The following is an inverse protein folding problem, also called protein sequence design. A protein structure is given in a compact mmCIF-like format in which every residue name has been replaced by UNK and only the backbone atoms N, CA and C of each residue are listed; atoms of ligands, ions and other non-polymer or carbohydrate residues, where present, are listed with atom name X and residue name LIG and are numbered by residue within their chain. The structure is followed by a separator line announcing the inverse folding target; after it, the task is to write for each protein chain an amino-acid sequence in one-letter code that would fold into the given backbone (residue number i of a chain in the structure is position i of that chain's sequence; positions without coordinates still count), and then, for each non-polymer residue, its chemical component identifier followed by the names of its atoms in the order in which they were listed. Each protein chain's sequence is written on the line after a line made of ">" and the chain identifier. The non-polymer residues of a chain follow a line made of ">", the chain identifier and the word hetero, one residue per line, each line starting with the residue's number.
data_IF_696951532587
#
_entry.id   IF_696951532587
#
_cell.length_a   1.000
_cell.length_b   1.000
_cell.length_c   1.000
_cell.angle_alpha   90.00
_cell.angle_beta   90.00
_cell.angle_gamma   90.00
#
_symmetry.space_group_name_H-M   'P 1'
#
loop_
_entity.id
_entity.type
_entity.pdbx_description
1 polymer ?
#
# COMPACT_ATOMS: atom_id res chain seq x y z
N UNK A 1 -24.78 -4.96 12.62
CA UNK A 1 -24.80 -3.42 12.01
C UNK A 1 -23.75 -3.41 13.01
N UNK A 2 -22.37 -2.67 12.28
CA UNK A 2 -21.52 -2.67 13.42
C UNK A 2 -20.84 -1.30 12.08
N UNK A 3 -20.95 -0.30 12.67
CA UNK A 3 -20.65 0.82 11.53
C UNK A 3 -19.03 0.89 11.12
N UNK A 4 -17.76 0.54 12.63
CA UNK A 4 -17.25 0.72 12.85
C UNK A 4 -15.96 -0.42 11.79
N UNK A 5 -16.61 -1.39 11.64
CA UNK A 5 -16.24 -2.97 10.39
C UNK A 5 -16.87 -3.06 9.23
N UNK A 6 -18.67 -2.02 9.13
CA UNK A 6 -18.87 -2.35 7.43
C UNK A 6 -19.91 -0.84 7.97
N UNK A 7 -20.01 -0.20 6.54
CA UNK A 7 -21.18 0.61 6.46
C UNK A 7 -22.58 -0.10 6.09
N UNK A 8 -22.10 -1.56 5.95
CA UNK A 8 -23.39 -2.08 5.40
C UNK A 8 -23.65 -2.99 6.50
N UNK A 9 -25.03 -4.10 6.45
CA UNK A 9 -25.09 -5.23 6.78
C UNK A 9 -23.88 -5.96 6.85
N UNK A 10 -23.35 -6.38 7.72
CA UNK A 10 -22.47 -7.48 7.73
C UNK A 10 -23.52 -9.11 7.85
N UNK A 11 -23.58 -9.74 6.75
CA UNK A 11 -24.09 -11.01 6.87
C UNK A 11 -23.55 -12.54 7.17
N UNK A 12 -23.33 -12.90 8.57
CA UNK A 12 -22.87 -14.08 8.44
C UNK A 12 -23.58 -14.80 8.90
N UNK A 13 -24.06 -16.11 8.25
CA UNK A 13 -24.63 -17.13 7.80
C UNK A 13 -24.94 -18.25 8.65
N UNK A 14 -23.37 -18.53 9.31
CA UNK A 14 -23.12 -19.41 10.44
C UNK A 14 -21.51 -18.85 10.87
N UNK A 15 -21.46 -18.80 12.21
CA UNK A 15 -20.73 -18.67 13.20
C UNK A 15 -20.70 -19.51 14.87
N UNK A 16 -19.39 -20.12 15.15
CA UNK A 16 -19.35 -20.78 16.38
C UNK A 16 -17.79 -20.60 16.83
N UNK A 17 -17.96 -20.15 18.22
CA UNK A 17 -16.72 -20.32 19.07
C UNK A 17 -16.61 -21.28 19.75
N UNK A 18 -16.06 -22.96 19.73
CA UNK A 18 -15.43 -23.59 20.62
C UNK A 18 -13.98 -23.18 21.49
N UNK A 19 -14.08 -22.97 22.29
CA UNK A 19 -12.67 -22.37 23.34
C UNK A 19 -12.48 -23.26 24.29
N UNK A 20 -10.93 -23.42 24.50
CA UNK A 20 -10.65 -23.55 25.94
C UNK A 20 -9.09 -22.60 25.82
N UNK A 21 -9.47 -22.23 27.07
CA UNK A 21 -8.78 -21.18 27.58
C UNK A 21 -7.69 -21.58 28.80
N UNK A 22 -6.74 -21.31 28.96
CA UNK A 22 -5.75 -21.30 30.34
C UNK A 22 -5.57 -20.50 30.79
N UNK A 23 -5.85 -19.73 32.27
CA UNK A 23 -5.35 -18.82 33.06
C UNK A 23 -4.35 -19.31 34.20
N UNK A 24 -3.53 -18.10 34.32
CA UNK A 24 -2.39 -18.18 35.19
C UNK A 24 -2.25 -16.74 35.92
N UNK A 25 -1.50 -17.02 37.05
CA UNK A 25 -1.45 -15.58 37.71
C UNK A 25 -0.30 -14.76 36.40
N UNK A 26 -0.07 -15.10 35.80
CA UNK A 26 1.26 -14.11 34.93
C UNK A 26 1.23 -14.76 33.18
N UNK A 27 -0.12 -15.15 32.94
CA UNK A 27 -0.23 -15.76 31.68
C UNK A 27 -1.97 -16.17 31.37
N UNK A 28 -2.18 -15.72 30.11
CA UNK A 28 -3.76 -15.98 29.30
C UNK A 28 -3.32 -16.38 27.85
N UNK A 29 -3.56 -18.21 27.79
CA UNK A 29 -4.00 -18.54 26.61
C UNK A 29 -5.17 -19.18 26.29
N UNK A 30 -5.19 -18.76 24.64
CA UNK A 30 -6.11 -19.60 24.45
C UNK A 30 -5.27 -20.73 23.56
N UNK A 31 -6.18 -21.91 23.49
CA UNK A 31 -5.31 -23.00 23.37
C UNK A 31 -5.70 -23.35 21.54
N UNK A 32 -4.75 -24.39 21.23
CA UNK A 32 -5.13 -24.72 19.65
C UNK A 32 -6.43 -25.40 19.08
N UNK A 33 -6.82 -26.12 20.41
CA UNK A 33 -7.59 -26.93 20.61
C UNK A 33 -9.78 -26.05 20.07
N UNK A 34 -8.80 -24.92 20.27
CA UNK A 34 -9.88 -23.58 19.95
C UNK A 34 -10.62 -23.37 18.15
N UNK A 35 -11.30 -23.82 18.45
CA UNK A 35 -12.08 -23.90 17.08
C UNK A 35 -12.54 -23.24 16.52
N UNK A 36 -12.24 -22.26 15.69
CA UNK A 36 -13.29 -21.19 14.93
C UNK A 36 -14.37 -21.40 13.83
N UNK A 37 -15.19 -21.56 13.83
CA UNK A 37 -16.33 -21.64 12.57
C UNK A 37 -16.94 -20.72 11.96
N UNK A 38 -16.81 -20.16 10.74
CA UNK A 38 -17.00 -19.11 9.92
C UNK A 38 -17.50 -19.32 8.71
N UNK A 39 -18.80 -19.32 8.34
CA UNK A 39 -19.42 -19.95 7.31
C UNK A 39 -19.19 -21.57 7.04
N UNK A 40 -18.28 -21.96 5.99
CA UNK A 40 -17.59 -23.06 5.58
C UNK A 40 -16.48 -23.20 6.32
N UNK A 41 -15.88 -22.29 6.25
CA UNK A 41 -14.31 -22.26 6.91
C UNK A 41 -14.12 -22.64 8.13
N UNK A 42 -12.89 -23.38 8.99
CA UNK A 42 -12.82 -23.94 10.20
C UNK A 42 -11.60 -23.51 10.12
N UNK A 43 -11.00 -22.78 11.14
CA UNK A 43 -9.92 -23.14 11.66
C UNK A 43 -9.20 -22.93 13.47
N UNK A 44 -8.39 -23.09 13.45
CA UNK A 44 -7.39 -23.44 14.76
C UNK A 44 -6.38 -22.19 15.14
N UNK A 45 -7.15 -20.83 15.70
CA UNK A 45 -6.18 -20.08 16.71
C UNK A 45 -5.67 -20.38 17.75
N UNK A 46 -3.91 -19.71 17.82
CA UNK A 46 -3.50 -20.21 18.87
C UNK A 46 -3.16 -18.44 19.95
N UNK A 47 -3.63 -18.53 20.57
CA UNK A 47 -3.21 -17.38 21.20
C UNK A 47 -2.49 -16.72 22.72
N UNK A 48 -1.48 -16.70 22.81
CA UNK A 48 -0.56 -16.45 24.38
C UNK A 48 -0.54 -15.14 24.34
N UNK A 49 -0.54 -14.49 25.52
CA UNK A 49 -0.46 -13.51 26.34
C UNK A 49 -0.01 -13.63 27.62
N UNK A 50 1.58 -13.36 28.08
CA UNK A 50 2.27 -13.63 29.35
C UNK A 50 2.93 -12.35 29.90
N UNK A 51 3.27 -12.24 31.14
CA UNK A 51 4.00 -11.13 31.45
C UNK A 51 4.92 -11.79 32.55
N UNK A 52 6.16 -11.96 31.95
CA UNK A 52 7.34 -12.49 32.77
C UNK A 52 8.34 -10.82 32.75
N UNK A 53 8.55 -10.93 34.24
CA UNK A 53 9.64 -10.26 34.86
C UNK A 53 9.25 -8.05 34.46
N UNK A 54 7.90 -8.47 33.91
CA UNK A 54 7.46 -6.93 34.26
C UNK A 54 7.29 -6.65 32.76
N UNK A 55 7.42 -7.32 31.62
CA UNK A 55 7.65 -7.42 30.31
C UNK A 55 6.58 -8.25 29.57
N UNK A 56 6.03 -7.98 28.55
CA UNK A 56 5.04 -8.67 27.87
C UNK A 56 5.68 -9.43 26.81
N UNK A 57 5.23 -10.72 26.77
CA UNK A 57 5.03 -11.70 25.46
C UNK A 57 4.14 -11.91 25.08
N UNK A 58 3.74 -12.02 23.62
CA UNK A 58 2.34 -12.21 22.73
C UNK A 58 3.05 -12.72 21.69
N UNK A 59 2.61 -14.37 21.76
CA UNK A 59 2.23 -15.41 20.61
C UNK A 59 0.82 -15.90 19.73
N UNK A 60 0.74 -15.17 18.67
CA UNK A 60 -0.35 -15.42 18.07
C UNK A 60 -0.61 -16.37 16.26
N UNK A 61 -0.56 -17.45 16.09
CA UNK A 61 -0.84 -18.33 15.08
C UNK A 61 -1.71 -19.02 14.81
N UNK A 62 -1.88 -19.19 13.58
CA UNK A 62 -2.99 -20.04 12.41
C UNK A 62 -2.05 -20.96 11.88
N UNK A 63 -2.49 -22.33 12.41
CA UNK A 63 -2.19 -23.19 11.01
C UNK A 63 -3.46 -23.84 10.25
N UNK A 64 -3.67 -24.26 9.13
CA UNK A 64 -4.33 -24.45 8.15
C UNK A 64 -3.69 -25.27 7.45
N UNK A 65 -3.76 -26.67 7.23
CA UNK A 65 -3.97 -27.48 6.58
C UNK A 65 -5.19 -27.73 5.04
N UNK A 66 -4.31 -27.82 4.03
CA UNK A 66 -4.89 -27.92 2.71
C UNK A 66 -6.56 -28.39 3.02
N UNK A 67 -7.24 -27.24 2.21
CA UNK A 67 -8.33 -27.09 1.96
C UNK A 67 -8.98 -26.78 0.59
N UNK A 68 -10.12 -26.75 0.46
CA UNK A 68 -10.73 -26.23 -1.29
C UNK A 68 -10.29 -24.44 -1.38
N UNK A 69 -9.87 -24.27 -1.98
CA UNK A 69 -9.92 -23.11 -2.17
C UNK A 69 -11.23 -21.71 -1.49
N UNK A 70 -12.12 -22.55 -2.77
CA UNK A 70 -13.49 -21.70 -2.72
C UNK A 70 -14.33 -21.91 -1.61
N UNK A 71 -13.70 -23.04 -0.37
CA UNK A 71 -14.26 -22.67 0.84
C UNK A 71 -13.68 -21.46 1.69
N UNK A 72 -12.46 -20.78 1.43
CA UNK A 72 -12.08 -19.62 1.90
C UNK A 72 -13.38 -18.31 1.03
N UNK A 73 -13.28 -18.26 -0.12
CA UNK A 73 -14.07 -16.97 -0.75
C UNK A 73 -15.84 -17.20 -0.85
N UNK A 74 -15.87 -18.36 -0.62
CA UNK A 74 -17.57 -18.13 -0.21
C UNK A 74 -17.55 -18.48 1.00
N UNK A 75 -16.87 -18.35 1.98
CA UNK A 75 -16.96 -18.12 3.42
C UNK A 75 -17.12 -16.60 3.91
N UNK A 76 -16.16 -15.81 3.02
CA UNK A 76 -16.07 -14.22 3.02
C UNK A 76 -17.40 -13.33 3.48
N UNK A 77 -17.88 -12.96 4.86
CA UNK A 77 -19.47 -12.37 4.84
C UNK A 77 -19.61 -11.38 3.94
N UNK A 78 -20.79 -11.69 3.39
CA UNK A 78 -21.28 -10.44 2.95
C UNK A 78 -21.11 -8.36 3.06
N UNK A 79 -21.20 -7.86 2.69
CA UNK A 79 -20.90 -6.36 3.47
C UNK A 79 -19.43 -6.06 3.94
N UNK A 80 -18.46 -6.88 3.98
CA UNK A 80 -17.30 -6.62 4.51
C UNK A 80 -16.32 -6.73 3.62
N UNK A 81 -16.38 -7.82 2.65
CA UNK A 81 -15.86 -7.86 1.48
C UNK A 81 -16.01 -7.78 -0.08
N UNK A 82 -16.72 -6.48 -0.59
CA UNK A 82 -17.18 -6.25 -1.48
C UNK A 82 -16.87 -6.56 -2.56
N UNK A 83 -15.37 -6.32 -2.64
CA UNK A 83 -15.06 -6.53 -4.33
C UNK A 83 -14.52 -8.11 -4.14
N UNK A 84 -14.61 -9.29 -3.27
CA UNK A 84 -14.35 -9.67 -3.60
C UNK A 84 -15.78 -11.05 -3.85
N UNK A 85 -16.67 -10.45 -3.83
CA UNK A 85 -17.95 -10.92 -3.64
C UNK A 85 -18.22 -11.81 -4.80
N UNK A 86 -18.87 -12.86 -4.82
CA UNK A 86 -19.27 -14.13 -5.55
C UNK A 86 -18.08 -14.11 -6.59
N UNK A 87 -17.01 -13.82 -6.09
CA UNK A 87 -15.79 -14.69 -6.82
C UNK A 87 -15.76 -16.44 -6.37
N UNK A 88 -15.27 -17.27 -7.55
CA UNK A 88 -15.48 -18.38 -7.77
C UNK A 88 -13.54 -18.72 -8.10
N UNK A 89 -13.46 -19.93 -7.27
CA UNK A 89 -11.91 -21.00 -7.57
C UNK A 89 -12.62 -22.02 -7.63
N UNK A 90 -11.01 -22.74 -8.00
CA UNK A 90 -10.57 -23.98 -7.66
C UNK A 90 -9.48 -23.94 -7.24
N UNK A 91 -8.77 -25.47 -6.88
CA UNK A 91 -7.87 -25.85 -6.35
C UNK A 91 -7.78 -25.62 -4.43
N UNK A 92 -6.81 -26.18 -4.04
CA UNK A 92 -6.31 -26.03 -2.80
C UNK A 92 -5.39 -25.01 -2.13
N UNK A 93 -6.18 -24.25 -0.90
CA UNK A 93 -5.29 -23.12 -0.15
C UNK A 93 -4.82 -24.23 1.20
N UNK A 94 -3.72 -23.51 1.54
CA UNK A 94 -3.13 -24.24 2.98
C UNK A 94 -2.43 -22.44 3.61
N UNK A 95 -2.67 -22.35 4.74
CA UNK A 95 -2.43 -20.77 5.66
C UNK A 95 -1.48 -20.95 6.79
N UNK A 96 -0.68 -20.67 6.85
CA UNK A 96 0.47 -20.36 8.04
C UNK A 96 0.16 -19.10 8.31
N UNK A 97 0.42 -18.75 9.66
CA UNK A 97 0.33 -17.46 10.70
C UNK A 97 1.46 -17.42 11.93
N UNK A 98 2.50 -16.74 12.01
CA UNK A 98 3.29 -16.69 13.72
C UNK A 98 3.52 -15.06 13.23
N UNK A 99 2.83 -14.75 14.52
CA UNK A 99 3.39 -13.64 15.10
C UNK A 99 4.17 -13.61 16.59
N UNK A 100 4.94 -13.54 16.92
CA UNK A 100 5.30 -13.88 18.15
C UNK A 100 6.71 -12.08 18.53
N UNK A 101 5.96 -11.76 19.45
CA UNK A 101 6.19 -10.23 20.24
C UNK A 101 7.06 -10.17 21.32
N UNK A 102 8.13 -10.42 21.66
CA UNK A 102 9.17 -10.68 23.36
C UNK A 102 9.55 -8.91 23.56
N UNK A 103 8.51 -8.43 24.12
CA UNK A 103 8.75 -6.48 24.58
C UNK A 103 10.12 -6.86 25.25
N UNK A 104 10.63 -7.59 25.93
CA UNK A 104 12.25 -7.56 26.32
C UNK A 104 13.02 -7.58 25.20
N UNK A 105 12.86 -8.19 24.12
CA UNK A 105 14.03 -8.58 23.00
C UNK A 105 12.83 -7.91 21.78
N UNK A 106 12.14 -7.30 21.33
CA UNK A 106 11.49 -6.50 20.55
C UNK A 106 12.24 -7.43 18.52
N UNK A 107 14.11 -7.13 19.03
CA UNK A 107 14.42 -7.44 17.51
C UNK A 107 14.45 -9.20 17.35
N UNK A 108 13.99 -10.02 18.44
CA UNK A 108 13.44 -11.10 18.18
C UNK A 108 12.47 -11.48 17.67
N UNK A 109 11.72 -10.55 17.08
CA UNK A 109 10.05 -10.74 16.41
C UNK A 109 10.39 -11.36 15.78
N UNK A 110 9.02 -12.38 15.60
CA UNK A 110 8.65 -12.94 14.56
C UNK A 110 7.31 -12.77 13.81
N UNK A 111 7.50 -12.87 12.37
CA UNK A 111 5.83 -12.50 11.59
C UNK A 111 6.18 -13.32 10.13
N UNK A 112 5.44 -14.29 10.10
CA UNK A 112 4.73 -14.99 9.54
C UNK A 112 3.76 -15.18 8.97
N UNK A 113 3.55 -15.05 7.69
CA UNK A 113 2.26 -15.06 6.41
C UNK A 113 2.19 -15.64 5.46
N UNK A 114 1.61 -16.94 5.36
CA UNK A 114 2.22 -17.56 4.01
C UNK A 114 0.84 -18.27 3.53
N UNK A 115 0.35 -17.83 2.66
CA UNK A 115 -0.66 -18.19 1.98
C UNK A 115 -0.42 -19.00 0.63
N UNK A 116 -0.37 -20.30 1.01
CA UNK A 116 0.22 -21.55 -0.39
C UNK A 116 -1.30 -21.99 -1.18
N UNK A 117 -0.77 -22.13 -2.28
CA UNK A 117 -1.28 -22.77 -3.42
C UNK A 117 -1.03 -23.88 -3.92
N UNK A 118 -1.90 -24.75 -4.19
CA UNK A 118 -1.66 -26.15 -5.08
C UNK A 118 -3.17 -26.18 -6.39
N UNK A 119 -2.50 -26.17 -7.61
CA UNK A 119 -4.26 -25.74 -8.84
C UNK A 119 -5.04 -24.95 -8.58
N UNK A 120 -4.31 -23.73 -7.99
CA UNK A 120 -5.06 -22.54 -7.52
C UNK A 120 -5.77 -21.71 -9.31
N UNK A 121 -6.93 -21.44 -9.02
CA UNK A 121 -7.33 -20.96 -10.69
C UNK A 121 -8.96 -19.84 -10.16
N UNK A 122 -8.92 -19.19 -10.61
CA UNK A 122 -10.30 -18.23 -10.50
C UNK A 122 -10.85 -18.01 -11.92
N UNK A 123 -12.35 -19.14 -11.05
CA UNK A 123 -13.36 -19.70 -12.36
C UNK A 123 -14.22 -18.20 -13.05
N UNK A 124 -14.33 -17.29 -11.74
CA UNK A 124 -15.33 -15.93 -11.70
C UNK A 124 -15.15 -15.20 -11.19
N UNK A 125 -14.95 -14.15 -11.29
CA UNK A 125 -14.33 -12.49 -10.56
C UNK A 125 -15.60 -12.30 -10.13
N UNK A 126 -16.77 -12.56 -10.01
CA UNK A 126 -17.59 -12.09 -9.35
C UNK A 126 -18.27 -10.43 -9.68
N UNK A 127 -18.41 -10.00 -8.45
CA UNK A 127 -18.91 -8.50 -8.45
C UNK A 127 -17.73 -7.37 -9.19
N UNK A 128 -16.33 -7.86 -9.05
CA UNK A 128 -14.81 -7.03 -9.22
C UNK A 128 -14.07 -7.47 -10.34
N UNK A 129 -14.20 -6.80 -11.39
CA UNK A 129 -13.10 -7.69 -12.26
C UNK A 129 -11.32 -7.06 -11.27
N UNK A 130 -10.86 -8.23 -11.17
CA UNK A 130 -9.26 -7.85 -10.36
C UNK A 130 -8.53 -7.69 -11.61
N UNK A 131 -8.74 -7.66 -12.90
CA UNK A 131 -7.80 -7.81 -13.99
C UNK A 131 -8.13 -6.67 -14.56
N UNK A 132 -8.88 -5.50 -14.18
CA UNK A 132 -9.24 -4.41 -14.82
C UNK A 132 -8.16 -3.46 -15.11
N UNK A 133 -7.07 -3.62 -14.29
CA UNK A 133 -5.35 -2.16 -14.02
C UNK A 133 -4.48 -3.14 -15.58
N UNK A 134 -4.83 -4.52 -16.28
CA UNK A 134 -4.39 -4.92 -17.52
C UNK A 134 -5.00 -4.20 -19.02
N UNK A 135 -6.10 -3.38 -18.61
CA UNK A 135 -6.76 -2.77 -19.54
C UNK A 135 -6.79 -1.17 -19.44
N UNK A 136 -8.13 -0.88 -20.18
CA UNK A 136 -8.19 0.81 -19.63
C UNK A 136 -9.31 0.82 -18.79
N UNK A 137 -9.36 1.84 -17.45
CA UNK A 137 -9.86 1.69 -17.20
C UNK A 137 -10.58 3.40 -16.44
N UNK A 138 -11.61 3.75 -15.56
CA UNK A 138 -12.05 4.53 -15.24
C UNK A 138 -11.48 4.97 -14.03
N UNK A 139 -10.50 5.40 -13.31
CA UNK A 139 -10.22 5.98 -11.96
C UNK A 139 -10.90 6.79 -11.24
N UNK A 140 -11.15 6.71 -10.15
CA UNK A 140 -11.74 7.90 -9.22
C UNK A 140 -11.08 7.87 -7.66
N UNK A 141 -10.18 8.91 -7.28
CA UNK A 141 -9.57 9.26 -6.35
C UNK A 141 -10.41 9.73 -5.36
N UNK A 142 -10.74 9.29 -4.20
CA UNK A 142 -11.77 9.30 -3.00
C UNK A 142 -10.36 10.32 -2.12
N UNK A 143 -11.19 10.91 -1.27
CA UNK A 143 -11.10 11.77 0.24
C UNK A 143 -11.69 11.50 1.11
N UNK A 144 -11.60 10.69 2.53
CA UNK A 144 -12.19 10.32 3.37
C UNK A 144 -13.75 10.32 2.95
N UNK A 145 -13.74 9.37 1.87
CA UNK A 145 -14.75 8.22 1.53
C UNK A 145 -15.64 9.12 0.42
N UNK A 146 -14.76 10.84 0.03
CA UNK A 146 -15.48 11.31 -0.65
C UNK A 146 -15.05 11.59 -2.33
N UNK A 147 -15.59 11.25 -3.47
CA UNK A 147 -15.01 11.39 -4.91
C UNK A 147 -14.69 12.79 -4.65
N UNK A 148 -13.33 12.79 -5.21
CA UNK A 148 -12.61 14.64 -5.71
C UNK A 148 -12.23 14.78 -6.98
N UNK A 149 -11.91 13.18 -7.72
CA UNK A 149 -12.01 13.20 -9.26
C UNK A 149 -12.08 12.27 -9.88
N UNK A 150 -12.29 12.50 -11.14
CA UNK A 150 -12.39 11.02 -11.96
C UNK A 150 -11.57 11.58 -13.39
N UNK A 151 -11.04 10.29 -13.84
CA UNK A 151 -10.75 10.37 -14.55
C UNK A 151 -9.96 8.94 -15.65
N UNK A 152 -10.07 8.99 -17.04
CA UNK A 152 -9.73 7.61 -17.55
C UNK A 152 -7.65 7.16 -17.62
N UNK A 153 -8.00 6.01 -17.48
CA UNK A 153 -6.38 5.57 -17.15
C UNK A 153 -6.18 4.28 -18.28
N UNK A 154 -5.16 4.81 -19.67
CA UNK A 154 -5.12 4.42 -20.41
C UNK A 154 -4.05 4.48 -21.59
N UNK A 155 -3.52 3.48 -21.91
CA UNK A 155 -2.35 4.45 -23.53
C UNK A 155 -3.14 5.42 -24.10
N UNK A 156 -4.37 5.30 -24.50
CA UNK A 156 -5.46 5.99 -25.48
C UNK A 156 -5.88 7.74 -24.67
N UNK A 157 -5.79 7.24 -23.13
CA UNK A 157 -5.78 8.47 -22.62
C UNK A 157 -4.46 9.91 -22.42
N UNK A 158 -5.05 11.44 -22.79
CA UNK A 158 -4.81 12.49 -23.08
C UNK A 158 -3.41 12.07 -22.28
N UNK A 159 -4.03 12.40 -20.82
CA UNK A 159 -3.17 12.36 -19.33
C UNK A 159 -2.21 11.46 -18.98
N UNK A 160 -2.53 10.16 -19.69
CA UNK A 160 -1.80 8.71 -19.33
C UNK A 160 -0.42 9.02 -19.96
N UNK A 161 0.44 8.96 -19.31
CA UNK A 161 2.10 8.69 -19.51
C UNK A 161 2.17 7.06 -19.66
N UNK A 162 2.94 6.30 -20.96
CA UNK A 162 3.47 5.03 -20.87
C UNK A 162 4.79 4.72 -20.12
N UNK A 163 5.13 3.57 -19.33
CA UNK A 163 6.05 4.08 -18.61
C UNK A 163 7.50 3.89 -18.88
N UNK A 164 7.51 3.67 -20.47
CA UNK A 164 8.67 4.23 -21.24
C UNK A 164 8.94 5.73 -21.90
N UNK A 165 7.65 6.34 -21.20
CA UNK A 165 7.73 8.10 -21.73
C UNK A 165 8.08 8.94 -20.40
N UNK A 166 9.08 7.45 -19.69
CA UNK A 166 8.89 8.17 -18.17
C UNK A 166 10.59 8.00 -17.86
N UNK A 167 11.08 9.51 -17.44
CA UNK A 167 12.64 8.98 -16.81
C UNK A 167 12.74 8.29 -16.19
N UNK A 168 13.94 7.09 -16.51
CA UNK A 168 14.44 6.03 -16.39
C UNK A 168 14.63 6.77 -14.06
N UNK A 169 15.58 7.54 -14.12
CA UNK A 169 16.24 8.26 -13.11
C UNK A 169 14.61 8.12 -12.25
N UNK A 170 13.53 8.61 -12.51
CA UNK A 170 12.26 8.66 -11.95
C UNK A 170 11.71 8.03 -11.47
N UNK A 171 11.71 6.97 -12.28
CA UNK A 171 11.02 5.47 -12.27
C UNK A 171 11.85 4.94 -11.49
N UNK A 172 13.05 4.25 -11.51
CA UNK A 172 14.15 3.89 -10.33
C UNK A 172 14.05 5.02 -8.37
N UNK A 173 13.82 6.04 -8.57
CA UNK A 173 14.10 6.96 -7.30
C UNK A 173 12.65 6.49 -6.86
N UNK A 174 11.93 6.64 -7.37
CA UNK A 174 9.92 6.04 -6.72
C UNK A 174 10.53 4.63 -6.35
N UNK A 175 11.06 3.93 -7.25
CA UNK A 175 10.72 2.07 -7.05
C UNK A 175 11.78 2.11 -5.40
N UNK A 176 12.70 3.09 -5.84
CA UNK A 176 13.98 2.57 -4.31
C UNK A 176 13.13 3.37 -3.13
N UNK A 177 12.30 4.70 -3.38
CA UNK A 177 11.61 4.87 -2.21
C UNK A 177 10.44 4.33 -1.67
N UNK A 178 9.55 3.83 -2.31
CA UNK A 178 8.62 3.13 -1.84
C UNK A 178 8.56 1.51 -1.49
N UNK A 179 9.11 1.07 -2.77
CA UNK A 179 9.68 -0.41 -2.67
C UNK A 179 10.53 -0.73 -3.59
N UNK A 180 12.13 -1.04 -2.91
CA UNK A 180 13.19 -1.03 -3.70
C UNK A 180 13.38 -2.19 -4.58
N UNK A 181 12.44 -3.56 -4.35
CA UNK A 181 12.17 -5.21 -4.32
C UNK A 181 10.81 -5.30 -4.90
N UNK A 182 9.99 -4.48 -5.63
CA UNK A 182 8.92 -4.20 -6.12
C UNK A 182 8.91 -5.25 -7.06
N UNK A 183 9.63 -5.45 -8.55
CA UNK A 183 10.03 -6.29 -9.62
C UNK A 183 10.52 -8.01 -8.46
N UNK A 184 10.82 -8.30 -7.67
CA UNK A 184 10.45 -9.84 -6.89
C UNK A 184 10.44 -10.44 -6.33
N UNK A 185 9.43 -9.31 -5.30
CA UNK A 185 8.22 -10.19 -4.94
C UNK A 185 6.86 -10.32 -5.10
N UNK A 186 6.09 -11.28 -4.62
CA UNK A 186 4.97 -11.44 -5.07
C UNK A 186 3.34 -10.65 -4.21
N UNK A 187 3.59 -8.96 -4.07
CA UNK A 187 2.74 -8.33 -3.94
C UNK A 187 3.13 -7.72 -2.30
N UNK A 188 3.83 -8.57 -1.48
CA UNK A 188 4.51 -8.48 -0.36
C UNK A 188 5.75 -8.35 0.22
N UNK A 189 6.52 -7.52 1.40
CA UNK A 189 7.72 -7.96 1.90
C UNK A 189 7.61 -8.42 3.10
N UNK A 190 7.87 -9.29 3.40
CA UNK A 190 7.46 -9.61 4.99
C UNK A 190 8.52 -9.08 6.02
N UNK A 191 9.95 -9.22 5.41
CA UNK A 191 10.93 -8.56 6.35
C UNK A 191 10.78 -7.09 6.45
N UNK A 192 10.26 -6.26 5.31
CA UNK A 192 10.01 -4.85 5.36
C UNK A 192 9.07 -4.62 6.48
N UNK A 193 7.71 -5.40 6.47
CA UNK A 193 6.51 -5.63 7.08
C UNK A 193 7.33 -5.86 8.84
N UNK A 194 7.90 -6.92 9.10
CA UNK A 194 8.43 -7.54 10.09
C UNK A 194 9.31 -6.22 10.82
N UNK A 195 10.28 -5.35 10.21
CA UNK A 195 11.68 -4.19 10.44
C UNK A 195 10.33 -2.61 10.67
N UNK A 196 9.21 -2.38 10.07
CA UNK A 196 8.25 -1.54 10.24
C UNK A 196 7.06 -1.57 11.71
N UNK A 197 7.13 -2.83 11.88
CA UNK A 197 6.17 -3.36 13.24
C UNK A 197 7.03 -3.30 14.10
N UNK A 198 8.84 -3.66 14.35
CA UNK A 198 9.36 -3.45 15.53
C UNK A 198 9.90 -2.04 15.81
N UNK A 199 10.28 -1.34 14.61
CA UNK A 199 10.81 0.16 15.07
C UNK A 199 9.01 0.77 15.67
N UNK A 200 7.88 0.64 15.36
CA UNK A 200 6.64 1.18 15.83
C UNK A 200 6.52 0.84 17.41
N UNK A 201 7.03 -0.61 17.41
CA UNK A 201 6.45 -0.64 19.14
C UNK A 201 8.07 0.17 19.98
N UNK A 202 8.50 0.25 19.14
CA UNK A 202 10.40 0.95 20.16
C UNK A 202 9.56 2.43 20.07
N UNK A 203 8.79 2.76 19.21
CA UNK A 203 8.91 4.14 19.49
C UNK A 203 7.38 4.70 19.74
N UNK A 204 6.33 3.30 20.05
CA UNK A 204 5.26 3.10 20.45
C UNK A 204 4.02 4.09 19.76
N UNK A 205 4.23 4.34 18.42
CA UNK A 205 3.51 4.90 17.44
C UNK A 205 3.88 4.22 15.91
N UNK A 206 2.78 4.32 15.24
CA UNK A 206 2.98 4.78 13.89
C UNK A 206 3.48 4.98 12.86
N UNK A 207 5.35 4.70 13.19
CA UNK A 207 5.63 5.84 12.12
C UNK A 207 6.20 4.71 10.95
N UNK A 208 6.71 4.14 10.80
CA UNK A 208 6.95 3.24 9.53
C UNK A 208 5.91 2.41 9.02
N UNK A 209 5.79 2.21 7.51
CA UNK A 209 4.48 1.69 6.76
C UNK A 209 5.62 0.68 5.72
N UNK A 210 5.02 -0.34 6.41
CA UNK A 210 5.23 -2.04 5.71
C UNK A 210 4.60 -1.90 4.00
N UNK A 211 4.27 -1.08 3.38
CA UNK A 211 3.20 -1.31 2.39
C UNK A 211 3.43 -1.23 1.12
N UNK A 212 4.04 -2.44 0.03
CA UNK A 212 4.14 -2.13 -1.10
C UNK A 212 3.49 -1.55 -2.28
N UNK A 213 4.45 -1.45 -3.31
CA UNK A 213 3.78 -0.61 -4.41
C UNK A 213 2.14 -1.25 -4.46
N UNK A 214 2.41 -2.59 -4.85
CA UNK A 214 1.27 -3.28 -5.16
C UNK A 214 0.02 -3.21 -4.61
N UNK A 215 -0.10 -3.42 -2.91
CA UNK A 215 -1.07 -2.82 -1.42
C UNK A 215 -1.06 -1.98 -1.66
N UNK A 216 -0.29 -0.45 -2.07
CA UNK A 216 -0.80 0.89 -2.41
C UNK A 216 -1.78 0.73 -3.62
N UNK A 217 -1.52 0.29 -4.76
CA UNK A 217 -2.46 0.45 -5.95
C UNK A 217 -3.58 -0.40 -5.97
N UNK A 218 -3.44 -1.90 -5.34
CA UNK A 218 -4.52 -2.65 -4.87
C UNK A 218 -5.49 -1.50 -3.84
N UNK A 219 -5.27 -0.95 -3.08
CA UNK A 219 -5.83 0.05 -2.33
C UNK A 219 -6.36 1.29 -2.63
N UNK A 220 -5.72 1.88 -3.55
CA UNK A 220 -6.29 3.52 -4.25
C UNK A 220 -7.11 2.53 -5.88
N UNK A 221 -7.28 1.36 -5.93
CA UNK A 221 -7.89 1.43 -7.30
C UNK A 221 -9.28 0.48 -6.91
N UNK A 222 -9.18 -0.93 -5.79
CA UNK A 222 -10.32 -1.26 -5.47
C UNK A 222 -11.09 -0.97 -4.09
N UNK A 223 -10.16 -0.32 -3.27
CA UNK A 223 -10.78 -0.37 -1.85
C UNK A 223 -10.89 1.26 -1.40
N UNK A 224 -12.21 1.92 -1.92
CA UNK A 224 -12.53 3.35 -1.21
C UNK A 224 -13.48 3.23 0.22
N UNK A 225 -13.58 2.46 1.09
CA UNK A 225 -14.19 2.48 1.84
C UNK A 225 -13.49 2.19 3.39
N UNK A 226 -14.10 2.68 4.84
CA UNK A 226 -13.79 2.99 6.22
C UNK A 226 -12.80 2.31 6.53
N UNK A 227 -11.29 2.99 6.68
CA UNK A 227 -9.92 2.17 7.69
C UNK A 227 -10.65 1.31 8.49
N UNK A 228 -10.82 0.14 8.44
CA UNK A 228 -11.04 -1.39 8.82
C UNK A 228 -10.44 -1.96 8.90
N UNK A 229 -9.73 -3.32 9.93
CA UNK A 229 -9.24 -4.41 9.67
C UNK A 229 -9.51 -5.25 8.66
N UNK A 230 -11.08 -5.62 8.56
CA UNK A 230 -11.61 -6.18 7.72
C UNK A 230 -11.12 -5.70 5.64
N UNK A 231 -11.32 -4.00 6.05
CA UNK A 231 -10.38 -3.72 4.49
C UNK A 231 -9.61 -4.39 4.57
N UNK A 232 -8.75 -4.19 5.63
CA UNK A 232 -6.96 -4.08 5.37
C UNK A 232 -6.81 -6.08 4.91
N UNK A 233 -7.80 -7.06 5.09
CA UNK A 233 -7.41 -8.68 4.97
C UNK A 233 -8.13 -8.42 3.16
N UNK A 234 -9.00 -7.80 2.99
CA UNK A 234 -10.08 -7.71 1.75
C UNK A 234 -8.34 -7.29 0.78
N UNK A 235 -7.42 -5.74 1.15
CA UNK A 235 -6.33 -5.60 0.60
C UNK A 235 -5.32 -6.82 0.30
N UNK A 236 -5.16 -7.36 1.34
CA UNK A 236 -4.30 -8.73 1.27
C UNK A 236 -4.68 -9.54 0.26
N UNK A 237 -6.41 -10.03 0.35
CA UNK A 237 -6.41 -11.22 -0.58
C UNK A 237 -6.61 -10.66 -1.65
N UNK A 238 -7.07 -9.63 -2.49
CA UNK A 238 -6.77 -8.81 -3.70
C UNK A 238 -5.57 -8.73 -3.68
N UNK A 239 -4.50 -8.04 -3.27
CA UNK A 239 -3.03 -8.53 -3.66
C UNK A 239 -2.81 -9.92 -4.59
N UNK A 240 -2.80 -10.92 -3.21
CA UNK A 240 -2.38 -11.91 -3.06
C UNK A 240 -2.98 -12.62 -4.61
N UNK A 241 -4.27 -12.30 -4.83
CA UNK A 241 -4.79 -12.71 -6.42
C UNK A 241 -4.54 -12.36 -7.34
N UNK A 242 -4.12 -11.20 -7.46
CA UNK A 242 -3.52 -10.22 -8.65
C UNK A 242 -1.91 -10.76 -8.97
N UNK A 243 -1.54 -10.95 -8.01
CA UNK A 243 0.49 -11.33 -8.05
C UNK A 243 0.37 -12.63 -8.79
N UNK A 244 -0.87 -13.59 -7.91
CA UNK A 244 -0.21 -15.12 -8.06
C UNK A 244 -0.94 -15.78 -9.26
N UNK A 245 -1.75 -15.26 -9.94
CA UNK A 245 -2.45 -15.17 -10.88
C UNK A 245 -2.27 -14.49 -12.19
N UNK A 246 -0.64 -13.56 -11.51
CA UNK A 246 -0.71 -12.57 -12.68
C UNK A 246 -1.63 -12.03 -13.08
N UNK A 247 -2.23 -11.41 -12.87
CA UNK A 247 -3.57 -10.71 -13.90
C UNK A 247 -3.22 -9.36 -14.11
N UNK A 248 -2.11 -8.96 -13.40
CA UNK A 248 -1.97 -7.52 -14.49
C UNK A 248 0.00 -7.48 -14.17
N UNK A 249 0.27 -7.44 -15.12
CA UNK A 249 1.79 -6.99 -15.11
C UNK A 249 2.48 -6.53 -14.23
N UNK A 250 4.00 -6.94 -13.93
CA UNK A 250 4.48 -5.70 -12.60
C UNK A 250 4.93 -4.23 -13.68
N UNK A 251 5.01 -4.41 -14.72
CA UNK A 251 5.44 -3.04 -15.62
C UNK A 251 3.60 -2.28 -15.42
N UNK A 252 2.89 -2.97 -16.13
CA UNK A 252 1.69 -2.11 -15.94
C UNK A 252 1.10 -1.93 -15.01
N UNK A 253 1.37 -2.67 -13.57
CA UNK A 253 1.30 -1.79 -12.39
C UNK A 253 1.92 -0.90 -11.89
N UNK A 254 3.31 -0.87 -12.48
CA UNK A 254 4.03 0.14 -11.90
C UNK A 254 4.20 1.36 -12.61
N UNK A 255 2.96 1.29 -14.20
CA UNK A 255 2.97 1.87 -15.15
C UNK A 255 1.71 3.11 -14.82
N UNK A 256 0.17 1.86 -14.17
CA UNK A 256 -0.48 2.40 -13.74
C UNK A 256 -0.28 3.52 -11.96
N UNK A 257 0.40 2.96 -11.24
CA UNK A 257 0.84 3.47 -10.38
C UNK A 257 1.63 5.05 -10.39
N UNK A 258 2.13 5.10 -11.28
CA UNK A 258 2.51 6.47 -11.66
C UNK A 258 1.09 7.48 -12.30
N UNK A 259 0.58 6.72 -12.91
CA UNK A 259 -0.58 7.82 -12.99
C UNK A 259 -1.62 7.97 -12.56
N UNK A 260 -1.61 7.01 -11.45
CA UNK A 260 -3.30 7.40 -10.24
C UNK A 260 -2.39 8.02 -8.90
N UNK A 261 -1.08 7.87 -8.43
CA UNK A 261 -0.76 8.72 -7.09
C UNK A 261 -0.80 9.63 -7.04
N UNK A 262 -1.47 10.69 -6.00
CA UNK A 262 -1.64 11.89 -5.63
C UNK A 262 -0.24 12.59 -5.34
N UNK A 263 0.58 12.99 -6.30
CA UNK A 263 1.78 13.70 -5.98
C UNK A 263 1.60 15.22 -5.35
N UNK A 264 0.33 15.62 -4.96
CA UNK A 264 0.21 17.23 -4.02
C UNK A 264 -1.54 17.61 -4.14
N UNK A 265 -1.77 18.38 -3.40
CA UNK A 265 -3.10 18.63 -3.72
C UNK A 265 -3.87 18.50 -4.84
N UNK A 266 -4.89 17.57 -5.09
CA UNK A 266 -5.28 17.24 -5.99
C UNK A 266 -4.19 17.14 -7.41
N UNK A 267 -3.12 16.71 -7.49
CA UNK A 267 -2.17 16.72 -8.85
C UNK A 267 -1.76 14.82 -8.80
N UNK A 268 -2.80 14.36 -9.50
CA UNK A 268 -2.87 12.83 -9.87
C UNK A 268 -1.91 12.49 -11.27
N UNK A 269 -1.05 11.57 -11.33
CA UNK A 269 -0.30 11.08 -11.86
C UNK A 269 0.97 11.93 -12.66
N UNK A 270 1.72 11.10 -13.06
CA UNK A 270 2.94 11.83 -12.74
C UNK A 270 3.43 13.10 -14.23
N UNK A 271 2.13 13.22 -15.41
CA UNK A 271 2.60 14.08 -16.58
C UNK A 271 1.78 15.40 -15.92
N UNK A 272 0.66 15.20 -14.71
CA UNK A 272 0.94 16.69 -14.13
C UNK A 272 1.71 16.94 -13.29
N UNK A 273 2.38 15.89 -12.09
CA UNK A 273 3.09 16.13 -11.39
C UNK A 273 4.48 17.01 -12.05
N UNK A 274 4.77 16.57 -13.16
CA UNK A 274 6.18 16.97 -13.93
C UNK A 274 6.08 18.31 -13.99
N UNK A 275 4.04 18.89 -14.86
CA UNK A 275 4.34 20.15 -14.91
C UNK A 275 3.86 20.88 -14.18
N UNK A 276 3.35 20.32 -12.91
CA UNK A 276 3.31 21.42 -11.80
C UNK A 276 4.04 21.77 -11.21
N UNK A 277 5.25 20.84 -10.84
CA UNK A 277 6.47 21.29 -9.90
C UNK A 277 7.64 21.44 -11.14
N UNK A 278 7.72 21.25 -12.27
CA UNK A 278 9.07 21.84 -12.99
C UNK A 278 8.59 22.17 -14.27
N UNK A 279 7.17 22.51 -14.95
CA UNK A 279 6.52 22.83 -16.29
C UNK A 279 7.72 21.83 -17.47
N UNK A 280 7.36 21.09 -16.64
CA UNK A 280 8.20 19.45 -17.59
C UNK A 280 7.75 18.71 -18.35
N UNK A 281 7.94 17.94 -19.41
CA UNK A 281 7.26 16.42 -19.86
C UNK A 281 7.93 15.42 -18.65
N UNK A 282 7.61 14.10 -18.05
CA UNK A 282 7.94 13.48 -17.40
C UNK A 282 9.33 12.51 -18.22
N UNK A 283 9.58 13.05 -19.21
CA UNK A 283 10.98 12.20 -19.95
C UNK A 283 11.59 13.29 -19.77
N UNK A 284 11.73 14.73 -19.07
CA UNK A 284 12.82 15.80 -19.09
C UNK A 284 13.14 15.98 -17.82
N UNK A 285 12.37 15.36 -16.62
CA UNK A 285 12.94 15.44 -15.18
C UNK A 285 14.54 14.52 -14.92
N UNK A 286 15.06 15.70 -14.36
CA UNK A 286 16.89 15.47 -14.05
C UNK A 286 16.38 14.63 -12.64
N UNK A 287 17.54 14.18 -12.12
CA UNK A 287 17.87 13.51 -11.13
C UNK A 287 17.38 13.69 -9.41
N UNK A 288 18.00 15.62 -9.29
CA UNK A 288 17.90 15.43 -8.02
C UNK A 288 15.62 16.04 -8.45
N UNK A 289 15.34 16.64 -8.99
CA UNK A 289 14.06 16.90 -9.45
C UNK A 289 13.22 15.23 -9.49
N UNK A 290 13.76 14.50 -9.65
CA UNK A 290 12.84 12.46 -9.73
C UNK A 290 13.11 12.10 -8.64
N UNK A 291 14.09 12.55 -7.64
CA UNK A 291 14.85 12.11 -6.53
C UNK A 291 13.85 13.17 -5.27
N UNK A 292 13.64 14.54 -5.75
CA UNK A 292 12.19 15.30 -5.26
C UNK A 292 10.79 14.34 -5.36
N UNK A 293 10.65 14.12 -6.30
CA UNK A 293 9.18 13.97 -6.97
C UNK A 293 9.15 12.32 -5.80
N UNK A 294 10.06 11.89 -5.92
CA UNK A 294 9.58 10.25 -4.79
C UNK A 294 10.15 10.42 -3.44
N UNK A 295 10.14 11.80 -2.93
CA UNK A 295 10.41 12.34 -1.64
C UNK A 295 8.62 12.59 -1.39
N UNK A 296 7.96 13.41 -2.16
CA UNK A 296 6.47 13.39 -2.13
C UNK A 296 5.42 12.59 -1.99
N UNK A 297 5.85 11.36 -2.46
CA UNK A 297 4.89 10.46 -2.75
C UNK A 297 4.32 9.83 -1.32
N UNK A 298 5.31 9.58 0.16
CA UNK A 298 4.29 9.04 1.17
C UNK A 298 3.49 10.04 1.96
N UNK A 299 3.50 11.75 1.32
CA UNK A 299 2.98 12.65 2.22
C UNK A 299 2.69 13.89 0.74
N UNK A 300 2.08 13.79 0.04
CA UNK A 300 1.68 14.17 -0.43
C UNK A 300 1.31 16.02 -0.46
N UNK A 301 0.24 16.08 0.38
CA UNK A 301 -0.70 16.85 1.17
C UNK A 301 0.53 17.73 1.64
N UNK A 302 1.27 17.18 2.03
CA UNK A 302 2.86 18.19 2.72
C UNK A 302 4.21 18.67 2.49
N UNK A 303 4.04 18.52 0.80
CA UNK A 303 5.09 18.64 0.30
C UNK A 303 5.29 20.59 0.36
N UNK A 304 4.99 21.48 1.00
CA UNK A 304 5.46 22.27 1.24
C UNK A 304 6.40 22.24 2.23
N UNK A 305 6.16 21.30 3.28
CA UNK A 305 7.12 21.12 4.42
C UNK A 305 8.76 20.61 3.99
N UNK A 306 8.38 20.10 2.79
CA UNK A 306 10.01 20.39 2.32
C UNK A 306 10.87 21.49 1.83
N UNK A 307 10.37 22.57 1.80
CA UNK A 307 10.63 23.83 1.55
C UNK A 307 10.92 24.49 2.97
N UNK A 308 12.15 25.18 3.07
CA UNK A 308 11.89 26.69 3.80
C UNK A 308 11.67 28.24 3.50
N UNK A 309 11.39 28.84 4.26
CA UNK A 309 10.62 29.68 3.93
C UNK A 309 11.02 31.01 2.75
N UNK A 310 12.37 30.58 2.16
CA UNK A 310 13.16 30.77 1.22
C UNK A 310 12.95 30.18 0.19
N UNK A 311 11.76 29.37 -0.12
CA UNK A 311 11.38 28.37 -1.40
C UNK A 311 12.55 27.16 -2.00
N UNK A 312 13.76 27.47 -0.97
CA UNK A 312 14.61 26.30 -0.84
C UNK A 312 14.33 24.94 -0.11
N UNK A 313 14.93 24.12 -0.57
CA UNK A 313 14.49 22.48 0.13
C UNK A 313 15.28 22.61 1.59
N UNK A 314 14.71 22.28 2.21
CA UNK A 314 15.50 21.84 3.86
C UNK A 314 16.73 21.10 3.79
N UNK A 315 17.47 21.50 4.54
CA UNK A 315 18.68 20.77 4.85
C UNK A 315 18.17 19.21 5.33
N UNK A 316 17.12 18.48 5.98
CA UNK A 316 17.25 17.81 6.80
C UNK A 316 16.76 16.97 4.81
N UNK A 317 16.76 17.48 4.06
CA UNK A 317 16.22 16.31 2.74
C UNK A 317 17.60 16.11 1.99
N UNK A 318 18.76 16.75 2.76
CA UNK A 318 20.10 15.91 2.82
C UNK A 318 20.28 14.23 2.71
N UNK A 319 20.03 13.89 3.67
CA UNK A 319 19.79 12.19 4.01
C UNK A 319 19.12 11.24 3.08
N UNK A 320 18.00 11.85 2.56
CA UNK A 320 17.16 11.48 1.79
C UNK A 320 17.43 11.49 0.47
N UNK A 321 18.29 12.42 0.10
CA UNK A 321 19.13 13.08 -1.19
C UNK A 321 20.19 11.54 -1.37
N UNK A 322 20.89 11.53 -0.66
CA UNK A 322 22.52 10.92 -0.27
C UNK A 322 21.77 9.22 -0.86
N UNK A 323 20.59 9.02 0.15
CA UNK A 323 20.44 7.84 0.21
C UNK A 323 19.70 6.80 -1.01
N UNK A 324 18.54 7.83 -1.59
CA UNK A 324 18.52 8.02 -3.01
C UNK A 324 19.22 7.64 -4.37
N UNK A 325 20.25 8.72 -4.43
CA UNK A 325 21.22 8.99 -4.69
C UNK A 325 22.43 7.49 -5.01
N UNK A 326 22.21 7.18 -4.05
CA UNK A 326 23.74 5.77 -3.39
C UNK A 326 22.69 4.60 -3.96
N UNK A 327 21.46 4.29 -3.76
CA UNK A 327 20.28 3.58 -4.65
C UNK A 327 20.45 3.32 -6.17
N UNK A 328 20.24 4.63 -6.54
CA UNK A 328 20.40 4.88 -7.97
C UNK A 328 21.83 4.33 -8.92
N UNK A 329 22.91 5.14 -7.96
CA UNK A 329 24.02 4.12 -8.25
C UNK A 329 24.21 2.54 -8.20
N UNK A 330 24.07 2.28 -6.90
CA UNK A 330 23.81 0.86 -7.18
C UNK A 330 22.69 -0.03 -8.08
N UNK A 331 21.98 0.79 -8.42
CA UNK A 331 21.50 0.13 -9.78
C UNK A 331 21.98 0.28 -11.33
N UNK A 332 22.90 0.91 -10.87
CA UNK A 332 23.41 1.26 -12.21
C UNK A 332 22.95 2.78 -13.42
N UNK A 333 22.04 3.48 -12.80
CA UNK A 333 21.13 4.32 -13.26
C UNK A 333 22.24 5.39 -13.44
N UNK A 334 23.08 5.83 -12.75
CA UNK A 334 23.62 7.23 -12.58
C UNK A 334 25.18 6.34 -11.98
N UNK A 335 26.03 7.02 -12.23
CA UNK A 335 27.45 7.96 -11.68
C UNK A 335 27.79 7.32 -10.41
N UNK A 336 28.85 6.65 -9.76
CA UNK A 336 28.93 7.33 -8.11
C UNK A 336 29.44 8.41 -8.19
N UNK A 337 29.93 8.73 -9.41
CA UNK A 337 30.96 10.48 -9.54
C UNK A 337 29.61 10.99 -9.04
N UNK A 338 28.46 11.02 -9.81
CA UNK A 338 27.36 11.86 -10.13
C UNK A 338 26.70 11.50 -8.73
N UNK A 339 26.32 10.80 -7.87
CA UNK A 339 25.75 10.39 -7.33
C UNK A 339 26.39 11.28 -5.88
N UNK A 340 27.51 11.28 -5.39
CA UNK A 340 28.25 11.91 -5.03
C UNK A 340 28.36 13.35 -5.10
N UNK A 341 27.81 13.99 -6.25
CA UNK A 341 27.52 15.19 -6.61
C UNK A 341 25.94 15.41 -6.03
N UNK A 342 24.88 15.03 -6.05
CA UNK A 342 23.63 15.31 -6.42
C UNK A 342 23.34 15.90 -4.32
N UNK A 343 22.16 17.11 -4.83
CA UNK A 343 22.37 17.76 -3.02
C UNK A 343 20.75 18.14 -3.29
N UNK A 344 20.10 18.46 -2.27
CA UNK A 344 18.93 18.86 -2.34
C UNK A 344 18.59 20.20 -2.75
N UNK A 345 19.28 20.52 -4.26
CA UNK A 345 18.96 21.62 -5.26
C UNK A 345 17.93 21.79 -6.07
N UNK A 346 16.84 22.29 -6.25
CA UNK A 346 15.62 22.05 -7.32
C UNK A 346 15.62 23.53 -7.56
N UNK A 347 14.95 23.76 -8.35
CA UNK A 347 13.99 25.19 -8.89
C UNK A 347 12.77 24.53 -9.74
N UNK A 348 11.62 25.17 -8.81
CA UNK A 348 10.59 24.89 -8.66
C UNK A 348 9.79 25.98 -9.85
N UNK A 349 9.41 25.56 -10.67
CA UNK A 349 9.20 26.48 -12.01
C UNK A 349 7.29 26.20 -12.19
N UNK A 350 6.94 25.07 -12.17
CA UNK A 350 5.77 24.79 -12.50
C UNK A 350 4.59 25.65 -11.28
N UNK A 351 3.45 25.41 -11.43
CA UNK A 351 2.88 26.23 -10.59
C UNK A 351 2.60 25.85 -9.06
N UNK A 352 3.56 24.84 -9.00
CA UNK A 352 3.72 24.85 -6.95
C UNK A 352 4.55 25.79 -6.72
N UNK A 353 5.27 27.16 -7.54
CA UNK A 353 5.91 27.88 -7.31
C UNK A 353 4.60 28.60 -6.32
N UNK A 354 3.46 28.74 -6.82
CA UNK A 354 2.69 29.77 -6.53
C UNK A 354 1.79 29.43 -5.35
N UNK A 355 2.15 28.30 -4.66
CA UNK A 355 2.20 27.59 -3.79
C UNK A 355 2.77 28.06 -2.52
N UNK A 356 4.55 28.00 -3.02
CA UNK A 356 5.36 28.80 -1.93
C UNK A 356 5.81 29.45 -1.85
N UNK A 357 5.20 30.25 -2.78
CA UNK A 357 4.92 31.91 -2.71
C UNK A 357 4.12 32.38 -1.52
N UNK A 358 2.83 31.95 -0.95
CA UNK A 358 1.82 32.15 0.26
C UNK A 358 0.94 32.83 -0.78
N UNK A 359 1.08 32.94 -1.99
CA UNK A 359 -0.33 33.73 -2.94
C UNK A 359 -1.23 32.52 -2.82
N UNK A 360 -2.56 32.54 -2.42
CA UNK A 360 -3.66 32.19 -2.02
C UNK A 360 -4.29 32.23 -3.73
N UNK A 361 -4.93 31.17 -4.44
CA UNK A 361 -5.62 31.25 -5.24
C UNK A 361 -6.96 31.70 -5.09
N UNK A 362 -7.26 33.05 -4.97
CA UNK A 362 -8.89 33.51 -4.74
C UNK A 362 -8.80 34.06 -6.35
N UNK A 363 -9.84 34.29 -6.31
CA UNK A 363 -11.15 35.21 -7.17
C UNK A 363 -10.63 35.04 -8.86
N UNK A 364 -10.84 34.15 -9.35
CA UNK A 364 -11.70 34.72 -11.11
C UNK A 364 -12.15 34.14 -11.10
N UNK A 365 -13.49 35.25 -10.03
CA UNK A 365 -15.13 35.96 -10.73
C UNK A 365 -14.91 36.76 -11.62
N UNK A 366 -15.99 35.44 -12.63
CA UNK A 366 -16.32 36.33 -13.75
C UNK A 366 -16.91 37.57 -13.71
N UNK A 367 -16.32 38.63 -13.99
CA UNK A 367 -16.72 40.03 -14.32
C UNK A 367 -17.98 39.99 -14.87
N UNK A 368 -18.97 39.90 -14.75
CA UNK A 368 -20.41 40.27 -15.66
C UNK A 368 -20.29 41.62 -15.51
N UNK A 369 -19.98 42.16 -17.30
CA UNK A 369 -20.28 43.14 -17.82
C UNK A 369 -20.64 42.55 -19.68
N UNK A 370 -21.45 42.86 -19.95
CA UNK A 370 -23.24 43.68 -20.20
C UNK A 370 -24.49 42.36 -20.31
#
# INVERSE_FOLDING_TARGET
>A
FHKPLSPEVIHLDRGQLCYEMNISGHSLELDSTTIVDFNKLQFHPYLRAEKEKGNWHFTAAVNKSWFPADDLFSSLPKGLFSNLEGIKTSGELAYHFLLDIDFAQLDSLKLESELKEKDFRITSYGATSLSKMSGEFIYTAYENGIPVRTFPIGPSCKHFTPLDSISPILRMSVMQSEDGAFFYHRGFLPDALREALIYDLQVKRFARGGSTITMQLVKNVFLNRNKNFARKLEEALIVWLIENERLTSKERMYEVYLNIVEWGPLVYGIQEASAYYFNKRPSQLNTEESIFLASIIPKPKHFRSSFAEGGQLKENMEGYYKLIAKRLAQKGVISEIEADSIRPDIQVTGAARNSLAGENPESSSPSAEE
#
